data_IF_347176879700
#
_entry.id   IF_347176879700
#
_cell.length_a   1.000
_cell.length_b   1.000
_cell.length_c   1.000
_cell.angle_alpha   90.00
_cell.angle_beta   90.00
_cell.angle_gamma   90.00
#
_symmetry.space_group_name_H-M   'P 1'
#
loop_
_entity.id
_entity.type
_entity.pdbx_description
1 polymer ?
#
# COMPACT_ATOMS: atom_id res chain seq x y z
N UNK A 1 -8.16 10.45 -9.97
CA UNK A 1 -7.00 10.62 -9.09
C UNK A 1 -7.07 9.33 -8.09
N UNK A 2 -6.21 9.08 -7.02
CA UNK A 2 -6.19 7.75 -6.52
C UNK A 2 -5.10 8.14 -5.39
N UNK A 3 -5.54 7.76 -3.92
CA UNK A 3 -4.19 7.58 -2.62
C UNK A 3 -3.86 6.27 -2.62
N UNK A 4 -2.41 6.37 -2.25
CA UNK A 4 -2.47 4.55 -1.74
C UNK A 4 -1.53 4.92 -0.62
N UNK A 5 -1.20 3.95 0.21
CA UNK A 5 -0.58 3.90 1.68
C UNK A 5 0.54 2.47 1.85
N UNK A 6 1.88 2.84 1.93
CA UNK A 6 2.71 1.88 2.36
C UNK A 6 2.31 1.37 4.26
N UNK A 7 1.76 0.91 4.78
CA UNK A 7 1.61 0.30 5.53
C UNK A 7 3.00 -0.08 6.62
N UNK A 8 3.39 0.51 7.26
CA UNK A 8 4.89 0.08 7.89
C UNK A 8 4.88 0.39 9.55
N UNK A 9 5.03 -1.50 9.99
CA UNK A 9 5.21 -1.41 11.28
C UNK A 9 6.70 -1.51 11.72
N UNK A 10 7.71 -0.30 12.19
CA UNK A 10 9.06 -0.24 12.80
C UNK A 10 9.46 -0.86 13.52
N UNK A 11 8.44 -1.38 14.43
CA UNK A 11 8.98 -2.13 15.67
C UNK A 11 9.06 -3.43 15.72
N UNK A 12 8.29 -4.18 14.23
CA UNK A 12 8.37 -5.13 13.68
C UNK A 12 9.09 -5.97 12.76
N UNK A 13 9.91 -4.34 12.09
CA UNK A 13 10.38 -4.38 10.86
C UNK A 13 9.04 -4.70 9.54
N UNK A 14 8.10 -4.87 9.48
CA UNK A 14 7.15 -5.23 8.62
C UNK A 14 6.46 -4.20 7.88
N UNK A 15 5.95 -4.79 7.07
CA UNK A 15 4.92 -4.27 5.86
C UNK A 15 3.81 -5.00 5.76
N UNK A 16 2.24 -4.16 5.55
CA UNK A 16 1.46 -4.49 5.43
C UNK A 16 0.69 -4.34 3.62
N UNK A 17 0.70 -5.35 2.98
CA UNK A 17 -0.04 -5.52 1.85
C UNK A 17 -1.37 -6.32 1.78
N UNK A 18 -2.27 -5.46 0.39
CA UNK A 18 -3.15 -6.45 -0.10
C UNK A 18 -2.90 -7.08 -1.09
N UNK A 19 -3.86 -8.28 -1.32
CA UNK A 19 -3.48 -8.73 -2.75
C UNK A 19 -4.96 -9.33 -2.96
N UNK A 20 -5.50 -8.53 -4.43
CA UNK A 20 -6.81 -8.34 -5.33
C UNK A 20 -6.33 -8.96 -6.35
N UNK A 21 -7.42 -9.09 -7.06
CA UNK A 21 -7.97 -9.75 -8.28
C UNK A 21 -7.62 -8.01 -9.39
N UNK A 22 -7.27 -8.25 -10.46
CA UNK A 22 -6.40 -7.07 -11.08
C UNK A 22 -7.04 -7.85 -12.45
N UNK A 23 -7.85 -7.08 -13.15
CA UNK A 23 -8.01 -7.85 -14.61
C UNK A 23 -7.02 -7.71 -15.80
N UNK A 24 -6.24 -6.16 -15.52
CA UNK A 24 -5.39 -6.01 -16.41
C UNK A 24 -3.93 -6.81 -16.44
N UNK A 25 -4.16 -7.86 -15.03
CA UNK A 25 -3.10 -8.90 -14.87
C UNK A 25 -3.44 -9.86 -15.72
N UNK A 26 -4.55 -10.82 -16.10
CA UNK A 26 -5.07 -11.58 -16.49
C UNK A 26 -4.52 -12.80 -17.65
N UNK A 27 -3.61 -11.36 -18.30
CA UNK A 27 -2.92 -12.13 -19.41
C UNK A 27 -1.29 -12.16 -19.20
N UNK A 28 -0.73 -11.11 -18.07
CA UNK A 28 0.50 -10.92 -18.31
C UNK A 28 1.04 -11.73 -17.21
N UNK A 29 0.61 -11.40 -15.90
CA UNK A 29 1.26 -12.71 -14.79
C UNK A 29 1.22 -13.87 -14.64
N UNK A 30 1.54 -14.63 -13.66
CA UNK A 30 1.45 -15.33 -13.18
C UNK A 30 0.20 -15.88 -12.58
N UNK A 31 -0.43 -15.27 -12.38
CA UNK A 31 -1.48 -14.93 -11.79
C UNK A 31 -2.34 -13.56 -11.28
N UNK A 32 -3.35 -13.36 -11.73
CA UNK A 32 -4.20 -12.00 -12.01
C UNK A 32 -4.36 -11.60 -10.56
N UNK A 33 -3.65 -12.10 -9.31
CA UNK A 33 -4.04 -11.76 -8.35
C UNK A 33 -2.79 -10.80 -8.09
N UNK A 34 -2.26 -9.58 -7.45
CA UNK A 34 -1.34 -8.66 -7.48
C UNK A 34 -1.30 -7.93 -5.59
N UNK A 35 -0.22 -8.13 -5.31
CA UNK A 35 0.43 -7.55 -4.11
C UNK A 35 0.71 -6.22 -4.10
N UNK A 36 -0.30 -5.46 -3.63
CA UNK A 36 -0.38 -3.63 -3.53
C UNK A 36 -0.50 -3.45 -2.37
N UNK A 37 -0.38 -1.98 -2.45
CA UNK A 37 -0.75 -0.91 -0.84
C UNK A 37 -2.03 -0.76 -0.99
N UNK A 38 -2.40 -0.60 0.54
CA UNK A 38 -3.74 -0.30 0.55
C UNK A 38 -4.55 1.16 -0.35
N UNK A 39 -5.26 1.38 -1.37
CA UNK A 39 -5.68 2.74 -2.07
C UNK A 39 -6.91 2.71 -2.12
N UNK A 40 -7.32 4.06 -2.28
CA UNK A 40 -8.87 4.06 -3.33
C UNK A 40 -8.33 5.44 -3.66
N UNK A 41 -9.77 5.82 -4.45
CA UNK A 41 -9.97 6.64 -5.55
C UNK A 41 -10.53 7.76 -4.69
N UNK A 42 -9.68 9.28 -4.67
CA UNK A 42 -9.95 10.23 -4.61
C UNK A 42 -11.96 10.58 -4.67
N UNK A 43 -12.53 10.96 -3.83
CA UNK A 43 -14.03 12.12 -4.59
C UNK A 43 -13.46 13.32 -4.37
N UNK A 44 -14.18 13.94 -4.77
CA UNK A 44 -14.21 15.52 -4.85
C UNK A 44 -14.07 16.23 -3.76
N UNK A 45 -14.12 15.87 -2.72
CA UNK A 45 -14.51 16.57 -1.93
C UNK A 45 -13.16 16.20 -0.71
N UNK A 46 -12.90 14.77 -0.90
CA UNK A 46 -12.18 13.99 0.14
C UNK A 46 -10.08 14.91 0.03
N UNK A 47 -9.63 14.27 1.13
CA UNK A 47 -8.49 15.18 1.18
C UNK A 47 -7.42 13.27 0.92
N UNK A 48 -6.61 13.62 0.24
CA UNK A 48 -5.98 11.93 -0.41
C UNK A 48 -5.18 11.31 0.80
N UNK A 49 -5.13 12.30 1.99
CA UNK A 49 -4.81 11.75 3.38
C UNK A 49 -6.00 10.88 4.43
N UNK A 50 -6.98 11.40 4.18
CA UNK A 50 -8.35 10.66 5.04
C UNK A 50 -8.75 9.53 3.79
N UNK A 51 -8.98 9.84 2.78
CA UNK A 51 -8.97 8.66 2.02
C UNK A 51 -7.96 7.39 2.21
N UNK A 52 -6.61 7.31 2.55
CA UNK A 52 -5.94 5.98 2.66
C UNK A 52 -6.10 5.37 3.86
N UNK A 53 -6.43 7.01 5.34
CA UNK A 53 -6.48 6.39 6.36
C UNK A 53 -7.87 5.63 6.20
N UNK A 54 -8.92 6.10 5.45
CA UNK A 54 -10.44 5.27 5.59
C UNK A 54 -9.94 3.95 4.83
N UNK A 55 -9.59 4.01 3.96
CA UNK A 55 -8.93 2.43 3.21
C UNK A 55 -7.91 1.55 3.69
N UNK A 56 -7.12 2.04 4.42
CA UNK A 56 -6.46 1.45 5.88
C UNK A 56 -7.39 0.42 6.14
N UNK A 57 -8.54 0.73 6.79
CA UNK A 57 -9.66 0.06 7.59
C UNK A 57 -10.48 -0.44 7.09
N UNK A 58 -10.74 -0.43 5.98
CA UNK A 58 -11.62 -1.00 5.22
C UNK A 58 -10.85 -2.75 4.56
N UNK A 59 -9.94 -1.92 3.61
CA UNK A 59 -8.75 -2.95 3.16
C UNK A 59 -8.04 -4.24 3.92
N UNK A 60 -7.50 -3.45 5.02
CA UNK A 60 -6.57 -3.77 5.93
C UNK A 60 -7.30 -4.50 7.24
N UNK A 61 -7.90 -3.40 7.82
CA UNK A 61 -8.45 -3.28 8.93
C UNK A 61 -7.77 -2.97 10.25
N UNK A 62 -6.44 -1.69 9.36
CA UNK A 62 -5.50 -1.31 10.13
C UNK A 62 -6.07 0.37 10.39
N UNK A 63 -5.43 0.08 11.55
CA UNK A 63 -5.55 1.79 12.67
C UNK A 63 -4.22 2.47 12.22
N UNK A 64 -4.04 3.68 10.93
CA UNK A 64 -3.23 4.28 10.93
C UNK A 64 -3.04 5.17 11.92
N UNK A 65 -1.99 5.06 12.58
CA UNK A 65 -1.17 5.65 13.90
C UNK A 65 -0.62 7.15 12.99
N UNK A 66 -0.10 7.56 12.18
CA UNK A 66 0.55 8.27 11.89
C UNK A 66 0.75 8.27 10.35
N UNK A 67 0.84 9.55 9.57
CA UNK A 67 0.79 9.56 8.12
C UNK A 67 2.06 10.26 7.28
N UNK A 68 2.86 9.78 6.29
CA UNK A 68 4.03 10.81 5.78
C UNK A 68 3.15 10.73 4.71
N UNK A 69 3.68 12.06 3.76
CA UNK A 69 3.33 12.14 2.35
C UNK A 69 4.78 11.89 1.65
N UNK A 70 4.86 10.56 1.20
CA UNK A 70 6.07 10.96 -0.05
C UNK A 70 6.32 11.54 -1.32
N UNK A 71 5.33 10.82 -2.12
CA UNK A 71 5.27 11.51 -3.49
C UNK A 71 4.12 11.77 -4.46
N UNK A 72 3.92 12.73 -4.80
CA UNK A 72 2.47 12.74 -6.47
C UNK A 72 3.62 12.24 -7.47
N UNK A 73 2.79 11.19 -8.13
CA UNK A 73 3.30 11.13 -9.61
C UNK A 73 2.23 10.45 -10.61
N UNK A 74 2.30 10.45 -11.78
CA UNK A 74 1.72 10.00 -12.93
C UNK A 74 1.96 8.48 -13.43
N UNK A 75 1.07 7.67 -12.90
CA UNK A 75 1.57 6.24 -13.45
C UNK A 75 2.18 5.82 -15.06
N UNK A 76 1.27 6.47 -15.50
CA UNK A 76 1.27 6.14 -17.00
C UNK A 76 0.53 7.37 -17.86
N UNK A 77 1.63 8.77 -18.13
CA UNK A 77 0.81 9.92 -18.31
C UNK A 77 0.76 9.57 -19.94
N UNK A 78 1.34 8.96 -20.61
CA UNK A 78 0.58 8.80 -21.98
C UNK A 78 -0.66 8.47 -22.28
N UNK A 79 -0.98 7.65 -21.32
CA UNK A 79 -2.37 7.16 -21.32
C UNK A 79 -3.75 6.96 -20.50
N UNK A 80 -3.23 8.05 -19.65
CA UNK A 80 -4.18 7.95 -18.28
C UNK A 80 -3.75 9.50 -17.83
N UNK A 81 -4.51 10.08 -17.08
CA UNK A 81 -4.77 11.83 -16.50
C UNK A 81 -4.67 11.05 -15.06
N UNK A 82 -4.56 9.95 -14.58
CA UNK A 82 -4.68 10.00 -13.11
C UNK A 82 -3.61 10.52 -12.13
N UNK A 83 -3.29 11.22 -11.05
CA UNK A 83 -2.54 11.15 -10.61
C UNK A 83 -2.71 10.40 -9.29
N UNK A 84 -1.11 9.46 -8.95
CA UNK A 84 -1.32 9.24 -6.88
C UNK A 84 -0.67 9.62 -6.19
N UNK A 85 -1.38 9.82 -5.01
CA UNK A 85 -0.57 10.36 -3.99
C UNK A 85 -0.25 9.51 -3.37
N UNK A 86 0.88 9.52 -3.05
CA UNK A 86 1.63 7.97 -2.07
C UNK A 86 2.35 8.55 -0.75
N UNK A 87 1.45 7.44 0.00
CA UNK A 87 1.73 7.72 1.65
C UNK A 87 2.82 6.70 1.88
N UNK A 88 3.56 6.97 3.10
CA UNK A 88 4.00 5.74 4.36
C UNK A 88 2.68 6.03 5.67
N UNK A 89 2.39 4.83 6.07
CA UNK A 89 1.53 4.97 7.17
C UNK A 89 1.88 3.87 8.34
N UNK A 90 2.16 4.94 9.75
CA UNK A 90 2.36 4.01 11.08
C UNK A 90 1.72 3.13 11.30
N UNK A 91 1.81 1.61 11.85
CA UNK A 91 0.37 1.25 11.73
C UNK A 91 1.06 -0.29 12.86
N UNK A 92 0.60 -0.69 13.48
CA UNK A 92 1.03 -1.58 14.19
C UNK A 92 0.38 -3.28 14.06
N UNK A 93 1.20 -3.77 13.43
CA UNK A 93 0.64 -5.31 12.77
C UNK A 93 0.18 -6.41 13.34
N UNK A 94 0.33 -6.03 14.73
CA UNK A 94 -0.17 -7.19 15.15
C UNK A 94 -2.18 -7.53 14.98
N UNK A 95 -1.93 -8.87 14.59
CA UNK A 95 -3.20 -9.39 14.34
C UNK A 95 -4.19 -8.79 13.55
N UNK A 96 -3.36 -8.21 12.04
CA UNK A 96 -3.70 -8.15 10.94
C UNK A 96 -3.39 -9.13 9.92
N UNK A 97 -3.77 -8.78 8.90
CA UNK A 97 -4.06 -10.18 8.26
C UNK A 97 -5.29 -10.75 8.09
N UNK A 98 -5.34 -11.85 7.05
CA UNK A 98 -7.02 -12.26 6.70
C UNK A 98 -7.53 -12.28 5.76
N UNK A 99 -8.88 -12.27 5.54
CA UNK A 99 -9.59 -11.80 4.45
C UNK A 99 -10.60 -10.50 4.77
N UNK A 100 -10.86 -9.25 3.58
CA UNK A 100 -11.11 -8.32 3.76
C UNK A 100 -11.68 -7.55 2.83
N UNK A 101 -12.52 -6.42 3.19
CA UNK A 101 -13.27 -5.61 1.51
C UNK A 101 -14.48 -5.79 2.15
N UNK A 102 -15.24 -4.94 1.58
CA UNK A 102 -16.81 -4.70 2.13
C UNK A 102 -17.52 -5.44 0.55
N UNK A 103 -18.26 -6.33 1.45
CA UNK A 103 -19.40 -7.82 0.67
C UNK A 103 -19.94 -6.55 -0.21
N UNK A 104 -20.55 -5.54 -0.39
CA UNK A 104 -21.45 -4.67 -0.65
C UNK A 104 -20.46 -3.99 -2.21
N UNK A 105 -19.33 -4.18 -2.36
CA UNK A 105 -18.26 -3.54 -3.27
C UNK A 105 -17.95 -4.40 -4.49
N UNK A 106 -17.95 -5.74 -3.39
CA UNK A 106 -17.37 -6.94 -4.34
C UNK A 106 -15.76 -7.28 -4.58
N UNK A 107 -15.42 -6.79 -3.27
CA UNK A 107 -13.82 -6.11 -3.16
C UNK A 107 -13.30 -8.18 -1.97
N UNK A 108 -13.33 -8.71 -2.86
CA UNK A 108 -12.19 -10.13 -2.25
C UNK A 108 -10.86 -9.67 -1.97
N UNK A 109 -10.93 -9.30 -0.58
CA UNK A 109 -9.30 -8.60 -0.37
C UNK A 109 -8.37 -9.68 0.75
N UNK A 110 -7.30 -9.73 -0.16
CA UNK A 110 -6.28 -10.83 1.49
C UNK A 110 -5.00 -9.99 2.26
N UNK A 111 -5.26 -9.77 2.86
CA UNK A 111 -3.64 -8.91 4.18
C UNK A 111 -2.75 -9.73 3.99
N UNK A 112 -1.74 -9.42 3.57
CA UNK A 112 -0.59 -10.31 3.83
C UNK A 112 0.17 -9.30 4.78
N UNK A 113 0.89 -9.73 6.26
CA UNK A 113 1.91 -8.95 6.92
C UNK A 113 3.39 -9.32 6.67
N UNK A 114 4.24 -8.73 5.92
CA UNK A 114 5.34 -9.30 5.01
C UNK A 114 6.51 -8.41 6.21
N UNK A 115 7.87 -9.41 6.60
CA UNK A 115 8.97 -8.77 6.94
C UNK A 115 9.40 -7.82 5.75
N UNK A 116 9.87 -6.77 6.01
CA UNK A 116 10.74 -5.67 5.02
C UNK A 116 11.90 -5.99 4.02
N UNK A 117 12.52 -6.93 5.16
CA UNK A 117 13.69 -7.65 3.80
C UNK A 117 13.10 -8.93 2.97
N UNK A 118 11.81 -9.44 3.48
CA UNK A 118 11.45 -10.32 2.51
C UNK A 118 10.28 -9.53 1.06
N UNK A 119 9.80 -8.51 1.58
CA UNK A 119 9.18 -7.67 0.40
C UNK A 119 10.42 -7.60 -0.33
N UNK A 120 11.57 -6.80 -0.04
CA UNK A 120 12.09 -6.35 -0.95
C UNK A 120 13.12 -7.38 -1.78
N UNK A 121 12.94 -8.95 -1.29
CA UNK A 121 13.38 -10.25 -2.06
C UNK A 121 12.06 -10.18 -3.31
N UNK A 122 11.08 -10.17 -2.66
CA UNK A 122 9.81 -10.39 -3.51
C UNK A 122 9.73 -9.27 -4.72
N UNK A 123 10.48 -7.77 -4.16
CA UNK A 123 10.54 -6.65 -5.38
C UNK A 123 11.31 -7.44 -6.13
N UNK A 124 12.59 -7.59 -5.75
CA UNK A 124 14.01 -7.89 -7.34
C UNK A 124 12.98 -9.39 -7.09
N UNK A 125 12.40 -10.24 -7.06
CA UNK A 125 12.08 -11.46 -8.03
C UNK A 125 11.17 -11.55 -8.82
N UNK A 126 10.63 -10.23 -8.85
CA UNK A 126 9.43 -9.07 -9.82
C UNK A 126 7.88 -9.87 -9.40
N UNK A 127 8.12 -10.41 -8.19
CA UNK A 127 6.64 -10.91 -7.58
C UNK A 127 5.53 -9.46 -7.30
N UNK A 128 6.16 -8.51 -6.81
CA UNK A 128 5.50 -7.21 -6.86
C UNK A 128 6.10 -5.88 -7.75
N UNK A 129 4.84 -5.81 -8.65
CA UNK A 129 5.02 -5.63 -10.15
C UNK A 129 3.78 -5.02 -10.57
N UNK A 130 3.20 -3.92 -9.53
CA UNK A 130 2.88 -2.41 -9.70
C UNK A 130 2.96 -1.52 -9.40
N UNK A 131 3.22 -0.13 -9.72
CA UNK A 131 4.12 1.19 -9.61
C UNK A 131 3.96 1.93 -8.40
N UNK A 132 2.86 1.62 -7.74
CA UNK A 132 2.98 2.50 -6.22
C UNK A 132 3.60 1.26 -5.09
N UNK A 133 3.22 0.10 -5.36
CA UNK A 133 3.69 -0.57 -4.27
C UNK A 133 5.52 -0.44 -4.62
N UNK A 134 5.77 -0.88 -6.37
CA UNK A 134 7.41 -0.32 -6.19
C UNK A 134 8.24 0.41 -6.02
N UNK A 135 7.59 1.82 -6.43
CA UNK A 135 7.86 3.02 -5.62
C UNK A 135 8.30 3.02 -4.34
N UNK A 136 6.57 3.04 -3.46
CA UNK A 136 6.56 3.19 -2.12
C UNK A 136 7.71 1.99 -1.29
N UNK A 137 7.97 1.08 -1.63
CA UNK A 137 9.10 -0.03 -1.14
C UNK A 137 10.83 0.32 -1.08
N UNK A 138 10.75 0.87 -2.88
CA UNK A 138 12.11 1.59 -2.83
C UNK A 138 12.26 2.97 -2.02
N UNK A 139 10.95 3.64 -1.48
CA UNK A 139 11.72 5.11 -0.96
C UNK A 139 11.79 4.46 0.19
N UNK A 140 11.04 3.59 0.56
CA UNK A 140 11.01 3.20 2.17
C UNK A 140 12.61 2.60 2.54
N UNK A 141 13.06 1.57 1.72
CA UNK A 141 13.95 1.22 1.68
C UNK A 141 15.75 2.72 1.70
N UNK A 142 15.54 3.18 0.71
CA UNK A 142 15.85 4.71 0.76
C UNK A 142 16.12 5.42 2.08
N UNK A 143 14.75 5.96 2.85
CA UNK A 143 14.90 6.74 3.77
C UNK A 143 14.14 6.30 5.46
N UNK A 144 14.76 4.49 5.31
CA UNK A 144 14.35 3.38 6.35
C UNK A 144 14.63 4.68 7.72
N UNK A 145 15.90 4.54 7.42
CA UNK A 145 16.00 5.34 9.02
C UNK A 145 15.61 6.85 9.75
N UNK A 146 15.33 7.49 8.61
CA UNK A 146 14.80 8.72 9.09
C UNK A 146 13.67 8.75 9.27
N UNK A 147 12.67 7.40 8.59
CA UNK A 147 10.99 7.25 8.92
C UNK A 147 11.23 6.63 10.52
N UNK A 148 12.45 5.68 10.73
CA UNK A 148 12.20 4.98 11.93
C UNK A 148 12.94 6.17 12.99
N UNK A 149 13.54 7.09 12.99
CA UNK A 149 13.78 8.27 13.83
C UNK A 149 12.65 8.58 13.84
N UNK A 150 11.71 8.99 12.67
CA UNK A 150 10.33 10.19 13.25
C UNK A 150 9.21 9.43 13.74
N UNK A 151 8.83 7.88 14.14
CA UNK A 151 8.29 7.05 14.70
C UNK A 151 8.96 6.67 15.70
N UNK A 152 9.94 6.82 16.34
CA UNK A 152 11.13 6.48 17.38
C UNK A 152 10.19 6.70 18.96
N UNK A 153 9.24 5.92 19.38
CA UNK A 153 8.70 5.84 20.54
C UNK A 153 7.04 6.70 20.80
N UNK A 154 6.84 6.31 19.16
CA UNK A 154 5.37 6.41 19.26
C UNK A 154 4.46 5.43 19.57
#
# INVERSE_FOLDING_TARGET
DASCVLLYDPDKDSIVLVEQFRIGGLHHSDSPWMLELVAGINEESELPADVVVREAQEEAGADVLDLMHIYEFYPSPGGSTERIHLFVGLVHSEGLGGVHGLEEEGEDIKVHVIGFDKAMEMLKDNKIDNSPAIIALQWLALNKQDVNEHWSGK
#
